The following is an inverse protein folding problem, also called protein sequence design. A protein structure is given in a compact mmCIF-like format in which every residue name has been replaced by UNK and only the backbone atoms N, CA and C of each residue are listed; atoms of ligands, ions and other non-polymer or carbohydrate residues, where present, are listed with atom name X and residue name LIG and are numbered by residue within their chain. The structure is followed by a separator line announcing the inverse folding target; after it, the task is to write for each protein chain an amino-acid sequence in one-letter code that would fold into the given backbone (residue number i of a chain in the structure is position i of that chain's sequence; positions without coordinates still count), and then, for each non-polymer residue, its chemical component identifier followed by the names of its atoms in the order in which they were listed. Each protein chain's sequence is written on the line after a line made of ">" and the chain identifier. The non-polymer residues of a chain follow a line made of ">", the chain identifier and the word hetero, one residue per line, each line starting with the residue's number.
data_IF_752759848054
#
_entry.id   IF_752759848054
#
_cell.length_a   1.000
_cell.length_b   1.000
_cell.length_c   1.000
_cell.angle_alpha   90.00
_cell.angle_beta   90.00
_cell.angle_gamma   90.00
#
_symmetry.space_group_name_H-M   'P 1'
#
loop_
_entity.id
_entity.type
_entity.pdbx_description
1 polymer ?
#
# COMPACT_ATOMS: atom_id res chain seq x y z
N UNK A 1 -6.84 -8.39 -23.37
CA UNK A 1 -6.18 -9.83 -23.55
C UNK A 1 -6.21 -11.12 -22.53
N UNK A 2 -6.74 -12.22 -22.30
CA UNK A 2 -7.51 -12.89 -21.16
C UNK A 2 -5.83 -13.41 -20.35
N UNK A 3 -4.69 -12.99 -21.02
CA UNK A 3 -3.10 -13.43 -20.25
C UNK A 3 -3.17 -12.36 -19.14
N UNK A 4 -3.86 -11.34 -19.74
CA UNK A 4 -3.26 -9.91 -18.39
C UNK A 4 -4.18 -9.68 -17.45
N UNK A 5 -3.86 -8.87 -16.40
CA UNK A 5 -4.19 -8.69 -15.60
C UNK A 5 -3.55 -7.38 -14.56
N UNK A 6 -3.95 -6.80 -14.14
CA UNK A 6 -3.40 -5.33 -13.06
C UNK A 6 -3.11 -6.04 -12.08
N UNK A 7 -2.19 -5.64 -11.35
CA UNK A 7 -1.73 -4.80 -9.84
C UNK A 7 -2.10 -3.96 -9.85
N UNK A 8 -3.44 -3.96 -8.56
CA UNK A 8 -3.57 -2.63 -8.39
C UNK A 8 -2.84 -1.70 -7.12
N UNK A 9 -2.05 -1.15 -6.87
CA UNK A 9 -1.32 -0.22 -6.32
C UNK A 9 -1.94 0.62 -5.72
N UNK A 10 -2.65 0.78 -4.52
CA UNK A 10 -3.50 1.93 -3.49
C UNK A 10 -2.81 3.28 -3.17
N UNK A 11 -1.55 3.02 -2.84
CA UNK A 11 -0.37 4.11 -3.04
C UNK A 11 -0.13 4.92 -4.39
N UNK A 12 -0.39 4.55 -5.13
CA UNK A 12 0.04 5.06 -6.81
C UNK A 12 -1.34 5.19 -7.05
N UNK A 13 -2.18 4.68 -6.93
CA UNK A 13 -3.62 5.45 -7.37
C UNK A 13 -3.87 6.68 -6.96
N UNK A 14 -3.21 6.58 -5.04
CA UNK A 14 -3.63 8.00 -4.17
C UNK A 14 -2.86 9.38 -4.91
N UNK A 15 -1.37 8.57 -5.25
CA UNK A 15 -0.53 10.02 -5.56
C UNK A 15 -0.54 10.29 -6.35
N UNK A 16 -0.71 9.65 -7.82
CA UNK A 16 -0.76 9.88 -8.80
C UNK A 16 -2.21 10.63 -9.46
N UNK A 17 -3.34 10.02 -8.60
CA UNK A 17 -4.81 10.65 -8.77
C UNK A 17 -5.59 11.02 -8.27
N UNK A 18 -5.19 11.87 -7.00
CA UNK A 18 -5.62 12.08 -5.58
C UNK A 18 -6.98 11.35 -5.26
N UNK A 19 -7.85 12.28 -5.10
CA UNK A 19 -9.34 11.90 -4.92
C UNK A 19 -9.55 11.59 -6.20
N UNK A 20 -9.28 11.43 -7.40
CA UNK A 20 -9.90 10.62 -8.26
C UNK A 20 -9.63 9.04 -7.73
N UNK A 21 -8.58 8.56 -7.15
CA UNK A 21 -8.22 7.41 -7.55
C UNK A 21 -9.68 6.13 -7.09
N UNK A 22 -10.88 6.13 -6.63
CA UNK A 22 -11.97 6.12 -6.41
C UNK A 22 -12.71 5.44 -7.92
N UNK A 23 -12.77 7.02 -8.81
CA UNK A 23 -13.36 6.81 -10.09
C UNK A 23 -12.21 5.72 -10.90
N UNK A 24 -10.91 5.67 -11.05
CA UNK A 24 -9.88 4.77 -11.39
C UNK A 24 -9.93 2.99 -11.07
N UNK A 25 -10.54 2.93 -9.48
CA UNK A 25 -10.78 1.95 -9.22
C UNK A 25 -11.95 1.11 -9.74
N UNK A 26 -12.85 2.15 -9.45
CA UNK A 26 -14.39 1.70 -9.83
C UNK A 26 -14.27 1.21 -11.74
N UNK A 27 -13.27 1.80 -12.34
CA UNK A 27 -13.59 1.54 -13.98
C UNK A 27 -12.63 1.27 -14.35
N UNK A 28 -11.34 0.03 -13.26
CA UNK A 28 -10.33 -0.94 -13.66
C UNK A 28 -10.79 -2.19 -12.77
N UNK A 29 -10.98 -2.10 -11.90
CA UNK A 29 -11.96 -3.77 -10.91
C UNK A 29 -12.06 -4.73 -11.36
N UNK A 30 -12.51 -5.02 -13.00
CA UNK A 30 -12.66 -6.19 -13.51
C UNK A 30 -11.37 -6.56 -13.78
N UNK A 31 -10.49 -6.16 -13.87
CA UNK A 31 -9.26 -6.57 -14.60
C UNK A 31 -8.32 -6.31 -13.11
N UNK A 32 -8.57 -6.44 -11.69
CA UNK A 32 -7.64 -6.78 -10.55
C UNK A 32 -7.40 -8.09 -10.82
N UNK A 33 -6.12 -8.80 -10.81
CA UNK A 33 -5.55 -9.68 -10.25
C UNK A 33 -4.86 -10.41 -9.38
N UNK A 34 -4.18 -8.81 -8.75
CA UNK A 34 -3.53 -8.79 -7.27
C UNK A 34 -3.90 -7.50 -6.97
N UNK A 35 -3.67 -7.06 -5.65
CA UNK A 35 -3.50 -5.82 -4.88
C UNK A 35 -2.16 -5.49 -3.91
N UNK A 36 -1.35 -4.65 -4.70
CA UNK A 36 -0.48 -4.20 -3.68
C UNK A 36 -0.60 -2.86 -2.65
N UNK A 37 -0.71 -3.54 -1.18
CA UNK A 37 -0.85 -2.48 -0.28
C UNK A 37 0.52 -1.47 0.20
N UNK A 38 0.63 -0.51 0.28
CA UNK A 38 1.54 0.08 1.41
C UNK A 38 0.90 2.01 1.41
N UNK A 39 1.40 1.97 2.61
CA UNK A 39 1.19 3.70 2.97
C UNK A 39 2.27 4.96 2.95
N UNK A 40 1.55 5.84 2.34
CA UNK A 40 2.32 6.95 2.59
C UNK A 40 1.80 8.25 2.90
N UNK A 41 2.70 9.53 2.73
CA UNK A 41 2.36 10.66 2.95
C UNK A 41 3.03 12.11 2.06
N UNK A 42 2.42 12.59 1.83
CA UNK A 42 2.84 13.90 1.34
C UNK A 42 3.91 14.85 2.54
N UNK A 43 5.01 14.85 2.42
CA UNK A 43 5.73 15.76 3.46
C UNK A 43 6.82 16.81 2.58
N UNK A 44 7.08 17.73 3.52
CA UNK A 44 7.94 18.98 2.58
C UNK A 44 9.35 19.07 3.20
N UNK A 45 10.08 18.58 2.57
CA UNK A 45 12.10 18.50 2.33
C UNK A 45 12.45 19.09 1.63
N UNK A 46 13.67 19.85 2.20
CA UNK A 46 13.79 21.15 1.68
C UNK A 46 13.67 21.77 0.56
N UNK A 47 12.13 22.11 1.17
CA UNK A 47 11.50 23.24 0.30
C UNK A 47 10.51 22.53 -0.73
N UNK A 48 10.56 21.33 -1.06
CA UNK A 48 10.13 21.04 -2.04
C UNK A 48 9.04 19.69 -1.38
N UNK A 49 8.04 19.61 -2.03
CA UNK A 49 7.11 18.81 -1.78
C UNK A 49 7.19 17.01 -2.20
N UNK A 50 7.34 16.06 -1.26
CA UNK A 50 7.53 14.80 -1.73
C UNK A 50 7.33 13.70 -1.40
N UNK A 51 6.84 12.58 -1.52
CA UNK A 51 6.03 11.13 -1.13
C UNK A 51 7.09 10.52 -0.36
N UNK A 52 6.64 10.43 0.92
CA UNK A 52 7.59 9.38 1.47
C UNK A 52 6.42 8.02 2.29
N UNK A 53 7.08 6.84 2.12
CA UNK A 53 6.06 5.70 2.45
C UNK A 53 6.71 5.68 3.76
N UNK A 54 5.98 4.99 4.73
CA UNK A 54 5.46 4.93 6.01
C UNK A 54 4.62 3.73 6.54
N UNK A 55 4.64 3.20 7.57
CA UNK A 55 3.71 2.03 8.11
C UNK A 55 2.54 2.26 7.89
N UNK A 56 2.57 1.19 7.60
CA UNK A 56 0.82 0.88 7.31
C UNK A 56 -0.01 1.31 8.68
N UNK A 57 -0.90 2.20 7.89
CA UNK A 57 -1.86 3.09 8.80
C UNK A 57 -1.41 4.65 9.49
N UNK A 58 -0.28 4.67 9.41
CA UNK A 58 0.16 5.92 9.86
C UNK A 58 0.63 6.87 8.54
N UNK A 59 -0.23 6.81 7.70
CA UNK A 59 -0.06 7.80 6.03
C UNK A 59 -1.66 8.29 5.62
N UNK A 60 -1.87 8.88 4.86
CA UNK A 60 -2.47 9.26 4.13
C UNK A 60 -3.97 8.61 3.24
N UNK A 61 -3.33 7.17 3.27
CA UNK A 61 -4.71 6.27 2.15
C UNK A 61 -5.71 6.11 3.09
N UNK A 62 -6.65 6.28 2.61
CA UNK A 62 -7.88 6.17 2.84
C UNK A 62 -8.54 4.47 2.52
N UNK A 63 -7.89 3.61 3.39
CA UNK A 63 -7.98 2.21 3.81
C UNK A 63 -9.33 1.75 4.01
N UNK A 64 -9.88 2.71 4.75
CA UNK A 64 -12.03 2.43 5.65
C UNK A 64 -12.29 2.48 4.09
N UNK A 65 -12.33 3.39 3.20
CA UNK A 65 -13.05 3.68 2.03
C UNK A 65 -12.26 2.22 0.96
N UNK A 66 -11.29 2.03 1.06
CA UNK A 66 -10.59 1.25 -0.15
C UNK A 66 -11.18 -0.32 0.15
N UNK A 67 -11.12 -0.91 1.27
CA UNK A 67 -11.45 -2.08 1.38
C UNK A 67 -12.78 -1.97 1.21
N UNK A 68 -13.58 -1.09 1.54
CA UNK A 68 -15.21 -1.18 1.17
C UNK A 68 -15.31 -1.47 -0.07
N UNK A 69 -15.02 -0.50 -0.98
CA UNK A 69 -14.83 -0.75 -2.46
C UNK A 69 -14.28 -1.94 -2.82
N UNK A 70 -13.64 -2.52 -2.61
CA UNK A 70 -12.55 -4.27 -2.88
C UNK A 70 -13.86 -4.86 -2.10
N UNK A 71 -14.36 -4.78 -1.41
CA UNK A 71 -16.16 -5.92 -0.63
C UNK A 71 -17.20 -5.67 -1.75
N UNK A 72 -17.43 -4.44 -1.84
CA UNK A 72 -18.94 -4.30 -2.75
C UNK A 72 -18.18 -4.24 -4.22
N UNK A 73 -17.28 -4.29 -4.56
CA UNK A 73 -16.45 -5.30 -5.71
C UNK A 73 -16.71 -6.54 -6.07
N UNK A 74 -16.54 -7.27 -4.92
CA UNK A 74 -16.38 -8.85 -4.76
C UNK A 74 -14.82 -9.16 -4.89
N UNK A 75 -13.96 -8.42 -4.78
CA UNK A 75 -12.46 -8.61 -5.31
C UNK A 75 -11.99 -9.81 -4.12
N UNK A 76 -11.57 -10.87 -4.83
CA UNK A 76 -11.22 -11.92 -4.02
C UNK A 76 -9.82 -12.55 -4.96
N UNK A 77 -8.80 -11.79 -4.78
CA UNK A 77 -7.41 -11.48 -5.01
C UNK A 77 -6.38 -11.79 -4.00
N UNK A 78 -5.01 -12.16 -4.29
CA UNK A 78 -4.05 -11.49 -3.13
C UNK A 78 -3.49 -10.70 -3.36
N UNK A 79 -3.10 -10.38 -2.01
CA UNK A 79 -2.85 -9.29 -1.47
C UNK A 79 -1.50 -9.36 -0.50
N UNK A 80 -0.56 -8.42 -1.80
CA UNK A 80 1.29 -8.57 -1.86
C UNK A 80 1.00 -6.73 -0.77
N UNK A 81 1.74 -7.22 0.69
CA UNK A 81 2.05 -6.12 1.40
C UNK A 81 3.30 -5.86 1.21
N UNK A 82 4.07 -4.37 0.55
CA UNK A 82 5.22 -3.82 0.30
C UNK A 82 5.69 -3.27 1.49
N UNK A 83 6.54 -3.28 2.19
CA UNK A 83 7.84 -2.67 2.98
C UNK A 83 8.49 -1.90 2.53
N UNK A 84 8.86 -0.52 2.08
CA UNK A 84 9.02 0.65 1.52
C UNK A 84 9.25 1.58 2.26
N UNK A 85 8.80 1.56 3.12
CA UNK A 85 9.68 2.57 4.48
C UNK A 85 10.77 2.54 4.99
N UNK A 86 11.26 3.18 5.84
CA UNK A 86 12.81 2.91 5.67
C UNK A 86 12.93 1.78 6.92
N UNK A 87 13.89 0.57 6.54
CA UNK A 87 14.00 -0.68 7.44
C UNK A 87 15.74 -0.55 7.39
N UNK A 88 16.63 -0.14 7.33
CA UNK A 88 17.99 0.06 7.17
C UNK A 88 18.33 -0.93 6.20
N UNK A 89 17.95 -0.13 4.97
CA UNK A 89 18.32 -0.53 3.26
C UNK A 89 17.48 -1.62 2.70
N UNK A 90 16.95 -2.34 3.56
CA UNK A 90 16.23 -3.12 2.89
C UNK A 90 14.99 -3.03 2.13
N UNK A 91 14.54 -1.85 2.33
CA UNK A 91 13.58 -1.58 1.47
C UNK A 91 14.08 -1.04 0.07
N UNK A 92 14.95 -0.93 -0.07
CA UNK A 92 16.11 -0.27 -1.59
C UNK A 92 17.30 -1.92 -1.82
N UNK A 93 16.58 -2.91 -1.25
CA UNK A 93 17.15 -4.28 -1.94
C UNK A 93 19.07 -4.32 -0.89
N UNK A 94 19.07 -3.52 -0.48
CA UNK A 94 20.88 -3.45 0.14
C UNK A 94 20.88 -5.29 0.36
N UNK A 95 22.13 -5.53 0.26
CA UNK A 95 23.03 -6.60 0.67
C UNK A 95 23.24 -6.67 2.19
N UNK A 96 23.62 -5.66 2.58
CA UNK A 96 23.46 -5.50 4.20
C UNK A 96 22.47 -4.53 4.43
N UNK A 97 21.95 -4.91 5.30
CA UNK A 97 21.21 -3.85 6.36
C UNK A 97 21.11 -3.85 7.66
N UNK A 98 21.74 -2.30 7.81
CA UNK A 98 22.07 -1.53 9.20
C UNK A 98 21.07 -1.76 10.20
N UNK A 99 19.63 -2.33 9.96
CA UNK A 99 18.92 -2.68 11.37
C UNK A 99 18.77 -4.05 11.71
N UNK A 100 18.43 -4.37 13.03
CA UNK A 100 18.35 -6.11 13.25
C UNK A 100 16.87 -6.22 12.52
N UNK A 101 17.72 -7.28 12.25
CA UNK A 101 16.46 -8.29 11.75
C UNK A 101 15.12 -8.56 12.58
N UNK A 102 15.31 -8.89 13.30
CA UNK A 102 14.07 -9.07 14.60
C UNK A 102 13.19 -7.56 15.03
N UNK A 103 13.90 -6.64 14.72
CA UNK A 103 13.38 -5.21 14.42
C UNK A 103 12.63 -5.33 12.91
N UNK A 104 12.77 -5.46 12.23
CA UNK A 104 12.46 -5.39 10.85
C UNK A 104 11.19 -6.71 11.07
N UNK A 105 11.53 -7.73 11.39
CA UNK A 105 9.98 -8.80 11.38
C UNK A 105 9.55 -8.73 12.25
N UNK A 106 9.46 -7.81 13.43
CA UNK A 106 8.57 -7.06 14.30
C UNK A 106 7.96 -5.80 13.24
N UNK A 107 8.82 -5.12 12.43
CA UNK A 107 7.89 -4.33 11.78
C UNK A 107 7.07 -4.54 10.83
N UNK A 108 7.03 -6.06 10.28
CA UNK A 108 6.43 -6.59 9.10
C UNK A 108 5.16 -7.42 9.91
N UNK A 109 5.22 -8.16 10.79
CA UNK A 109 4.62 -8.16 11.50
C UNK A 109 3.15 -7.49 12.37
N UNK A 110 3.81 -6.28 12.58
CA UNK A 110 2.58 -4.90 12.96
C UNK A 110 1.48 -4.73 12.09
N UNK A 111 2.27 -4.40 10.64
CA UNK A 111 1.86 -4.19 9.30
C UNK A 111 0.84 -5.14 9.12
N UNK A 112 0.89 -6.76 8.75
CA UNK A 112 -0.04 -7.66 8.55
C UNK A 112 -0.93 -7.41 9.74
N UNK A 113 -0.80 -7.21 11.02
CA UNK A 113 -2.03 -7.36 11.80
C UNK A 113 -2.50 -6.06 11.77
N UNK A 114 -2.04 -4.92 11.60
CA UNK A 114 -2.64 -3.79 10.90
C UNK A 114 -3.53 -3.72 9.77
N UNK A 115 -3.35 -4.32 8.63
CA UNK A 115 -3.93 -4.54 7.64
C UNK A 115 -5.04 -5.68 8.35
N UNK A 116 -5.32 -6.40 8.92
CA UNK A 116 -6.21 -7.62 9.11
C UNK A 116 -7.08 -6.80 9.68
N UNK A 117 -7.11 -5.79 11.06
CA UNK A 117 -7.80 -5.11 11.30
C UNK A 117 -8.28 -4.08 10.55
N UNK A 118 -7.56 -3.01 9.38
CA UNK A 118 -8.42 -2.69 8.80
C UNK A 118 -9.23 -3.35 7.79
N UNK A 119 -8.79 -4.41 7.31
CA UNK A 119 -10.04 -5.12 6.38
C UNK A 119 -10.94 -5.49 7.03
N UNK A 120 -11.14 -5.57 8.72
CA UNK A 120 -12.26 -6.27 9.55
C UNK A 120 -12.95 -4.64 9.85
N UNK A 121 -12.51 -3.57 9.94
CA UNK A 121 -13.16 -2.58 10.14
C UNK A 121 -14.27 -1.72 8.86
N UNK A 122 -14.01 -2.55 7.51
CA UNK A 122 -14.73 -1.73 6.31
C UNK A 122 -15.29 -2.35 6.47
#
# INVERSE_FOLDING_TARGET
>A
HKNMGVQYDIRHAVVEGGMSWKNGLNLIHPHIKILAIKDCVWTKKNGSWIVENVPLGEGMVDFKSYFKMLKEFNIQVPISLHYEYPMGGAEHGASSISTDKQIIFAHMKRDLNKLKQLWQEA
#
